data_IF_084197535714
#
_entry.id   IF_084197535714
#
_cell.length_a   1.000
_cell.length_b   1.000
_cell.length_c   1.000
_cell.angle_alpha   90.00
_cell.angle_beta   90.00
_cell.angle_gamma   90.00
#
_symmetry.space_group_name_H-M   'P 1'
#
loop_
_entity.id
_entity.type
_entity.pdbx_description
1 polymer ?
#
# COMPACT_ATOMS: atom_id res chain seq x y z
N UNK A 1 -8.70 -5.57 -15.01
CA UNK A 1 -7.39 -5.75 -14.76
C UNK A 1 -7.10 -6.46 -15.73
N UNK A 2 -6.08 -7.36 -16.19
CA UNK A 2 -6.05 -8.44 -17.94
C UNK A 2 -5.51 -9.37 -17.21
N UNK A 3 -5.27 -10.65 -16.84
CA UNK A 3 -4.95 -11.54 -16.32
C UNK A 3 -3.83 -12.23 -17.46
N UNK A 4 -2.89 -11.94 -17.70
CA UNK A 4 -2.29 -12.11 -19.11
C UNK A 4 -1.36 -13.55 -18.97
N UNK A 5 -1.77 -14.25 -18.09
CA UNK A 5 -1.52 -16.07 -17.93
C UNK A 5 -2.13 -16.58 -17.05
N UNK A 6 -3.24 -17.63 -16.95
CA UNK A 6 -3.41 -17.95 -16.36
C UNK A 6 -2.52 -19.29 -15.54
N UNK A 7 -1.65 -19.60 -15.96
CA UNK A 7 -0.97 -20.04 -15.09
C UNK A 7 0.33 -19.84 -14.35
N UNK A 8 0.84 -18.34 -14.43
CA UNK A 8 1.64 -17.69 -13.39
C UNK A 8 0.93 -16.83 -12.84
N UNK A 9 0.69 -17.03 -11.47
CA UNK A 9 0.22 -16.07 -10.26
C UNK A 9 0.96 -15.12 -9.79
N UNK A 10 0.60 -13.87 -10.71
CA UNK A 10 1.97 -12.88 -10.28
C UNK A 10 1.68 -11.82 -11.74
N UNK A 11 1.29 -12.46 -12.83
CA UNK A 11 0.94 -11.51 -14.15
C UNK A 11 -0.13 -10.77 -14.58
N UNK A 12 -0.16 -9.64 -13.16
CA UNK A 12 -1.48 -8.73 -13.40
C UNK A 12 -1.03 -7.49 -13.94
N UNK A 13 -1.28 -7.25 -15.50
CA UNK A 13 -1.29 -5.81 -16.06
C UNK A 13 -2.56 -5.24 -15.46
N UNK A 14 -2.18 -4.63 -15.13
CA UNK A 14 -3.68 -2.92 -14.67
C UNK A 14 -3.04 -1.81 -15.71
N UNK A 15 -3.50 -1.81 -17.08
CA UNK A 15 -3.20 -1.17 -18.34
C UNK A 15 -3.27 0.38 -17.98
N UNK A 16 -4.00 1.05 -17.09
CA UNK A 16 -3.83 2.20 -16.47
C UNK A 16 -2.91 2.41 -15.20
N UNK A 17 -2.15 1.30 -14.78
CA UNK A 17 -1.58 1.74 -13.94
C UNK A 17 0.08 1.38 -14.91
N UNK A 18 0.51 0.80 -15.44
CA UNK A 18 1.23 0.56 -16.66
C UNK A 18 1.72 1.69 -17.28
N UNK A 19 0.33 2.27 -18.36
CA UNK A 19 0.40 3.41 -18.94
C UNK A 19 1.28 5.01 -17.94
N UNK A 20 0.55 4.82 -16.74
CA UNK A 20 0.63 5.66 -16.04
C UNK A 20 2.31 5.71 -16.07
N UNK A 21 2.57 4.55 -15.34
CA UNK A 21 3.87 4.60 -15.39
C UNK A 21 5.25 4.82 -17.05
N UNK A 22 4.59 4.37 -17.66
CA UNK A 22 5.09 4.44 -19.06
C UNK A 22 5.23 6.15 -19.00
N UNK A 23 4.63 6.89 -18.61
CA UNK A 23 4.37 8.24 -19.50
C UNK A 23 5.55 8.92 -18.05
N UNK A 24 5.23 8.29 -16.67
CA UNK A 24 6.13 8.77 -15.71
C UNK A 24 7.59 8.92 -16.28
N UNK A 25 8.16 7.71 -16.61
CA UNK A 25 9.10 7.56 -17.02
C UNK A 25 9.77 8.00 -18.44
N UNK A 26 8.65 8.18 -19.67
CA UNK A 26 9.21 9.12 -20.46
C UNK A 26 9.18 10.92 -20.44
N UNK A 27 8.65 10.80 -19.50
CA UNK A 27 8.86 12.60 -18.91
C UNK A 27 10.07 12.31 -18.16
N UNK A 28 10.23 11.86 -17.24
CA UNK A 28 11.91 11.93 -16.37
C UNK A 28 12.64 11.74 -17.16
N UNK A 29 13.43 10.87 -18.75
CA UNK A 29 14.01 10.81 -18.72
C UNK A 29 14.01 11.81 -20.06
N UNK A 30 12.85 12.71 -20.69
CA UNK A 30 13.26 14.19 -21.05
C UNK A 30 13.62 15.36 -20.37
N UNK A 31 13.17 14.87 -18.82
CA UNK A 31 13.38 16.19 -17.96
C UNK A 31 14.67 16.21 -17.36
N UNK A 32 14.97 15.07 -17.27
CA UNK A 32 16.81 14.79 -16.75
C UNK A 32 17.68 14.79 -18.24
N UNK A 33 17.64 14.02 -18.98
CA UNK A 33 18.28 14.74 -20.56
C UNK A 33 19.48 13.26 -20.23
N UNK A 34 20.33 13.32 -18.94
CA UNK A 34 21.58 12.91 -18.46
C UNK A 34 21.65 11.80 -17.71
N UNK A 35 21.87 10.84 -17.74
CA UNK A 35 21.93 9.77 -17.18
C UNK A 35 22.40 9.89 -15.56
N UNK A 36 23.46 10.62 -15.61
CA UNK A 36 24.17 11.30 -14.53
C UNK A 36 23.50 12.38 -13.49
N UNK A 37 22.37 13.10 -14.21
CA UNK A 37 21.54 14.33 -13.77
C UNK A 37 20.17 13.24 -13.36
N UNK A 38 19.71 12.19 -14.00
CA UNK A 38 18.75 10.82 -13.14
C UNK A 38 19.39 9.98 -12.18
N UNK A 39 20.56 9.98 -12.09
CA UNK A 39 21.24 9.09 -11.25
C UNK A 39 21.28 9.26 -9.47
N UNK A 40 21.53 11.13 -9.70
CA UNK A 40 21.48 12.25 -8.80
C UNK A 40 20.18 12.02 -8.10
N UNK A 41 19.18 12.28 -8.63
CA UNK A 41 17.57 12.67 -8.39
C UNK A 41 17.27 11.36 -7.48
N UNK A 42 17.61 10.10 -8.50
CA UNK A 42 16.88 9.22 -7.95
C UNK A 42 17.81 8.65 -6.46
N UNK A 43 18.81 9.04 -6.21
CA UNK A 43 20.07 8.88 -5.38
C UNK A 43 19.36 8.98 -4.08
N UNK A 44 18.81 9.95 -4.12
CA UNK A 44 18.11 10.70 -2.55
C UNK A 44 16.96 9.63 -2.68
N UNK A 45 15.71 9.09 -3.51
CA UNK A 45 14.77 8.38 -3.25
C UNK A 45 15.49 7.12 -2.49
N UNK A 46 16.31 6.53 -2.96
CA UNK A 46 17.01 5.20 -2.51
C UNK A 46 17.52 5.33 -1.33
N UNK A 47 18.59 6.16 -1.03
CA UNK A 47 19.10 6.45 -0.11
C UNK A 47 18.13 6.68 1.37
N UNK A 48 16.54 7.73 1.54
CA UNK A 48 16.07 7.92 2.03
C UNK A 48 15.16 6.47 2.30
N UNK A 49 15.15 5.28 1.62
CA UNK A 49 14.18 4.42 1.70
C UNK A 49 15.14 2.92 2.78
N UNK A 50 16.71 3.20 2.13
CA UNK A 50 17.54 2.58 3.05
C UNK A 50 17.37 3.21 4.16
N UNK A 51 17.86 4.14 4.65
CA UNK A 51 17.56 4.58 5.88
C UNK A 51 16.33 4.16 6.59
N UNK A 52 15.01 4.30 5.98
CA UNK A 52 13.47 3.59 6.72
C UNK A 52 14.32 2.33 7.10
N UNK A 53 14.46 1.60 6.15
CA UNK A 53 14.72 0.34 6.16
C UNK A 53 15.83 0.15 7.70
N UNK A 54 16.78 0.75 7.58
CA UNK A 54 17.24 -0.09 8.36
C UNK A 54 16.94 0.71 9.75
N UNK A 55 16.18 1.64 9.89
CA UNK A 55 15.15 2.04 11.05
C UNK A 55 14.10 0.85 11.03
N UNK A 56 13.72 0.50 10.71
CA UNK A 56 12.47 -0.52 10.41
C UNK A 56 13.32 -1.34 10.91
N UNK A 57 14.20 -2.31 10.65
CA UNK A 57 15.35 -3.72 10.78
C UNK A 57 15.45 -2.93 12.39
N UNK A 58 15.68 -2.59 12.95
CA UNK A 58 16.31 -1.84 14.41
C UNK A 58 14.88 -2.60 15.19
N UNK A 59 13.78 -1.74 14.47
CA UNK A 59 12.61 -2.14 15.28
C UNK A 59 12.21 -3.93 15.20
N UNK A 60 12.38 -4.20 14.45
CA UNK A 60 12.14 -5.94 14.11
C UNK A 60 13.28 -6.45 14.89
N UNK A 61 14.23 -6.25 14.31
CA UNK A 61 15.30 -7.29 15.45
C UNK A 61 15.08 -6.72 16.88
N UNK A 62 14.56 -5.84 17.46
CA UNK A 62 14.38 -5.17 18.63
C UNK A 62 12.78 -5.77 19.40
N UNK A 63 11.87 -5.52 18.69
CA UNK A 63 10.37 -5.75 19.38
C UNK A 63 10.06 -7.24 18.38
N UNK A 64 10.07 -7.39 17.09
CA UNK A 64 9.54 -8.36 16.11
C UNK A 64 10.37 -10.21 16.45
N UNK A 65 11.97 -9.74 17.07
CA UNK A 65 12.60 -10.84 17.41
C UNK A 65 13.48 -11.02 18.76
N UNK A 66 12.80 -9.75 19.47
CA UNK A 66 13.50 -9.78 21.13
C UNK A 66 14.82 -10.09 21.41
N UNK A 67 15.92 -9.66 20.34
CA UNK A 67 17.53 -9.74 20.64
C UNK A 67 17.72 -8.55 21.47
N UNK A 68 18.68 -8.77 22.11
CA UNK A 68 19.33 -7.75 23.27
C UNK A 68 19.33 -6.34 22.53
N UNK A 69 19.30 -5.31 23.02
CA UNK A 69 20.18 -4.10 22.97
C UNK A 69 21.17 -3.73 21.90
N UNK A 70 22.34 -4.42 22.83
CA UNK A 70 23.50 -4.09 22.58
C UNK A 70 23.61 -4.58 20.39
N UNK A 71 22.85 -6.10 21.00
CA UNK A 71 23.49 -6.55 19.16
C UNK A 71 22.17 -5.60 17.98
N UNK A 72 21.25 -5.37 18.50
CA UNK A 72 20.22 -4.65 17.26
C UNK A 72 21.13 -3.24 17.30
N UNK A 73 21.09 -2.45 18.28
CA UNK A 73 22.56 -1.31 18.20
C UNK A 73 23.89 -1.73 17.17
N UNK A 74 24.85 -2.47 17.58
CA UNK A 74 25.17 -2.75 16.56
C UNK A 74 25.16 -3.89 15.23
N UNK A 75 24.27 -4.18 15.03
CA UNK A 75 23.91 -4.55 13.77
C UNK A 75 23.28 -3.16 13.01
N UNK A 76 22.20 -2.44 13.52
CA UNK A 76 21.89 -1.35 12.98
C UNK A 76 22.89 -0.28 12.67
N UNK A 77 23.16 0.08 13.48
CA UNK A 77 23.90 1.68 14.00
C UNK A 77 25.14 1.74 12.73
N UNK A 78 26.04 0.71 12.76
CA UNK A 78 26.90 1.00 11.19
C UNK A 78 26.15 1.09 10.14
N UNK A 79 24.73 0.35 9.95
CA UNK A 79 24.44 1.04 8.39
C UNK A 79 23.42 1.56 8.37
N UNK A 80 22.70 2.28 10.06
CA UNK A 80 22.82 3.88 10.14
C UNK A 80 23.50 5.15 9.28
N UNK A 81 24.57 4.64 9.97
CA UNK A 81 25.65 6.15 9.99
C UNK A 81 25.93 5.79 8.43
N UNK A 82 26.24 4.58 7.91
CA UNK A 82 26.44 4.80 6.46
C UNK A 82 25.44 5.22 5.70
N UNK A 83 24.12 5.07 5.96
CA UNK A 83 22.68 5.21 5.46
C UNK A 83 22.94 6.86 5.24
N UNK A 84 22.60 7.45 6.68
CA UNK A 84 23.09 8.51 7.16
C UNK A 84 23.86 9.43 5.88
N UNK A 85 24.99 9.18 6.70
CA UNK A 85 25.91 10.19 5.38
C UNK A 85 25.53 10.17 4.19
N UNK A 86 25.12 8.98 3.45
CA UNK A 86 24.96 9.22 1.87
C UNK A 86 23.63 9.67 1.23
N UNK A 87 22.82 9.87 2.35
CA UNK A 87 21.75 10.49 2.33
C UNK A 87 21.86 12.01 2.71
N UNK A 88 22.50 12.37 3.41
CA UNK A 88 23.40 13.65 3.82
C UNK A 88 23.71 14.24 2.46
N UNK A 89 24.68 13.38 1.49
CA UNK A 89 25.53 14.03 0.53
C UNK A 89 24.78 13.88 -0.57
N UNK A 90 23.70 13.39 -0.65
CA UNK A 90 22.20 13.21 -1.92
C UNK A 90 21.67 14.22 -1.48
N UNK A 91 21.49 14.70 -0.65
CA UNK A 91 20.06 15.61 0.40
C UNK A 91 20.56 17.13 -0.53
N UNK A 92 22.60 17.26 -0.69
CA UNK A 92 22.94 18.63 -1.20
C UNK A 92 22.40 18.61 -2.57
N UNK A 93 21.81 17.68 -3.56
CA UNK A 93 21.61 17.90 -4.69
C UNK A 93 20.20 17.56 -5.21
N UNK A 94 19.72 18.01 -3.85
CA UNK A 94 18.00 18.09 -3.93
C UNK A 94 17.36 19.53 -4.84
N UNK A 95 18.30 20.64 -4.92
CA UNK A 95 17.82 21.53 -5.79
C UNK A 95 18.25 21.45 -7.40
N UNK A 96 19.50 20.52 -7.43
CA UNK A 96 20.14 20.08 -8.57
C UNK A 96 19.53 18.89 -9.63
N UNK A 97 18.00 18.72 -9.14
CA UNK A 97 17.07 17.56 -9.72
C UNK A 97 16.45 16.35 -8.43
N UNK A 98 16.71 16.55 -7.28
CA UNK A 98 16.76 15.77 -6.40
C UNK A 98 15.27 15.87 -5.93
N UNK A 99 14.63 16.97 -6.62
CA UNK A 99 13.09 17.49 -6.24
C UNK A 99 12.25 17.13 -6.70
N UNK A 100 12.49 16.70 -8.08
CA UNK A 100 11.46 15.67 -9.14
C UNK A 100 10.92 14.51 -8.21
N UNK A 101 11.62 13.29 -7.93
CA UNK A 101 11.40 12.29 -7.28
C UNK A 101 10.14 12.20 -5.99
N UNK A 102 10.73 13.18 -5.18
CA UNK A 102 10.02 13.89 -4.10
C UNK A 102 8.72 14.62 -4.29
N UNK A 103 8.52 14.73 -5.33
CA UNK A 103 7.08 15.41 -5.69
C UNK A 103 6.31 14.74 -6.03
N UNK A 104 6.93 13.30 -6.91
CA UNK A 104 5.95 11.67 -6.98
C UNK A 104 5.71 11.51 -5.95
N UNK A 105 6.53 11.22 -5.19
CA UNK A 105 6.53 10.88 -4.10
C UNK A 105 5.28 11.65 -3.43
N UNK A 106 5.21 12.50 -3.22
CA UNK A 106 4.50 13.59 -2.04
C UNK A 106 3.05 12.94 -3.20
N UNK A 107 2.45 13.27 -4.72
CA UNK A 107 1.36 12.94 -4.77
C UNK A 107 1.30 11.61 -5.04
N UNK A 108 1.78 10.47 -5.16
CA UNK A 108 1.57 9.29 -4.61
C UNK A 108 1.18 9.13 -2.84
N UNK A 109 1.84 9.82 -2.61
CA UNK A 109 1.11 9.67 -1.20
C UNK A 109 0.39 10.19 -0.85
N UNK A 110 -0.13 11.51 -1.25
CA UNK A 110 -1.12 11.71 -1.35
C UNK A 110 -2.91 11.27 -1.93
N UNK A 111 -2.34 10.37 -3.04
CA UNK A 111 -3.72 9.82 -3.87
C UNK A 111 -3.76 8.57 -2.66
N UNK A 112 -2.58 7.86 -1.84
CA UNK A 112 -2.80 6.57 -1.47
C UNK A 112 -3.95 7.42 -0.15
N UNK A 113 -3.52 8.18 0.52
CA UNK A 113 -4.01 8.71 1.57
C UNK A 113 -5.97 9.21 1.62
N UNK A 114 -5.54 9.80 0.33
CA UNK A 114 -7.36 9.92 0.06
C UNK A 114 -7.93 8.87 -0.11
N UNK A 115 -7.24 7.82 -0.77
CA UNK A 115 -7.82 6.46 -1.09
C UNK A 115 -8.03 5.63 0.16
N UNK A 116 -7.40 5.51 0.91
CA UNK A 116 -7.41 4.98 2.40
C UNK A 116 -8.18 5.70 3.05
N UNK A 117 -8.58 7.03 3.01
CA UNK A 117 -9.69 8.11 3.72
C UNK A 117 -10.87 7.31 2.81
N UNK A 118 -10.92 7.78 1.93
CA UNK A 118 -11.79 7.12 1.12
C UNK A 118 -12.81 5.75 1.62
N UNK A 119 -12.21 4.71 1.52
CA UNK A 119 -12.31 3.21 2.00
C UNK A 119 -12.41 3.02 3.28
N UNK A 120 -12.10 4.07 4.30
CA UNK A 120 -12.59 3.88 5.75
C UNK A 120 -14.07 4.83 5.59
N UNK A 121 -14.14 5.58 4.98
CA UNK A 121 -15.79 6.23 5.53
C UNK A 121 -16.41 5.60 4.56
N UNK A 122 -16.07 5.05 3.69
CA UNK A 122 -17.28 4.06 2.95
C UNK A 122 -17.23 2.39 3.63
N UNK A 123 -16.17 2.34 4.21
CA UNK A 123 -16.61 0.91 5.22
C UNK A 123 -17.57 1.64 6.38
N UNK A 124 -17.23 2.89 7.18
CA UNK A 124 -18.05 3.78 8.18
C UNK A 124 -19.45 3.22 7.90
N UNK A 125 -19.65 3.84 5.99
CA UNK A 125 -21.06 4.18 5.94
C UNK A 125 -21.72 2.69 5.69
N UNK A 126 -20.86 2.07 5.48
CA UNK A 126 -21.91 1.05 5.10
C UNK A 126 -22.17 -0.06 6.61
N UNK A 127 -21.51 0.13 7.00
CA UNK A 127 -21.34 -0.36 8.76
C UNK A 127 -22.33 0.30 9.31
N UNK A 128 -23.16 1.51 8.87
CA UNK A 128 -24.73 2.39 9.88
C UNK A 128 -25.64 2.12 9.13
N UNK A 129 -25.50 0.98 8.02
CA UNK A 129 -26.49 0.88 7.18
C UNK A 129 -26.56 -1.25 7.17
N UNK A 130 -25.71 -1.41 8.02
CA UNK A 130 -25.76 -3.09 8.13
C UNK A 130 -26.37 -3.24 9.38
N UNK A 131 -27.15 -4.31 8.77
CA UNK A 131 -28.09 -4.93 10.18
C UNK A 131 -26.86 -5.80 10.97
N UNK A 132 -27.45 -6.15 12.21
CA UNK A 132 -26.53 -6.94 13.06
C UNK A 132 -27.18 -8.84 12.68
N UNK A 133 -26.48 -9.93 12.57
CA UNK A 133 -26.08 -10.89 12.06
C UNK A 133 -27.35 -11.71 12.73
N UNK A 134 -27.33 -11.35 13.98
CA UNK A 134 -28.14 -12.18 15.38
C UNK A 134 -29.79 -11.55 14.80
N UNK A 135 -30.02 -10.57 14.46
CA UNK A 135 -31.32 -10.05 14.51
C UNK A 135 -31.87 -10.00 13.39
N UNK A 136 -31.08 -10.16 12.17
CA UNK A 136 -31.26 -10.64 10.88
C UNK A 136 -31.70 -12.18 10.72
N UNK A 137 -30.95 -12.98 11.48
CA UNK A 137 -30.94 -14.55 11.43
C UNK A 137 -32.17 -14.69 12.34
N UNK A 138 -32.63 -13.50 13.52
CA UNK A 138 -33.84 -14.17 14.00
C UNK A 138 -35.05 -13.70 13.36
N UNK A 139 -34.84 -12.83 12.60
CA UNK A 139 -35.94 -12.67 11.70
C UNK A 139 -36.44 -13.81 10.70
N UNK A 140 -35.68 -14.32 10.05
CA UNK A 140 -35.53 -14.77 8.66
C UNK A 140 -35.56 -16.68 9.53
N UNK A 141 -35.35 -16.77 10.69
CA UNK A 141 -36.47 -18.07 11.39
C UNK A 141 -37.58 -18.01 11.68
N UNK A 142 -38.04 -16.60 11.70
CA UNK A 142 -39.59 -16.60 12.00
C UNK A 142 -40.31 -16.73 10.73
N UNK A 143 -39.85 -15.91 9.76
CA UNK A 143 -40.42 -15.84 8.04
C UNK A 143 -39.30 -16.67 7.20
N UNK A 144 -39.34 -18.02 7.06
CA UNK A 144 -38.49 -18.26 6.08
C UNK A 144 -38.64 -17.67 4.76
N UNK A 145 -37.55 -17.17 3.99
CA UNK A 145 -37.12 -17.11 2.77
C UNK A 145 -37.31 -18.19 1.67
N UNK A 146 -37.90 -17.69 0.90
CA UNK A 146 -38.32 -18.83 -0.45
C UNK A 146 -36.70 -19.54 -1.26
N UNK A 147 -36.15 -20.48 -1.09
CA UNK A 147 -35.08 -21.48 -0.73
C UNK A 147 -35.00 -21.73 -2.61
N UNK A 148 -34.27 -21.41 -3.63
CA UNK A 148 -33.69 -22.07 -4.29
C UNK A 148 -32.50 -23.14 -4.42
N UNK A 149 -32.31 -24.19 -5.84
CA UNK A 149 -31.73 -25.01 -5.76
C UNK A 149 -30.09 -24.38 -5.48
N UNK A 150 -29.68 -24.50 -4.85
CA UNK A 150 -27.98 -24.35 -5.19
C UNK A 150 -26.74 -23.59 -3.93
N UNK A 151 -26.29 -22.86 -3.98
CA UNK A 151 -25.43 -22.46 -2.66
C UNK A 151 -24.86 -21.06 -3.58
N UNK A 152 -25.38 -20.05 -2.77
CA UNK A 152 -24.66 -19.05 -2.88
C UNK A 152 -23.67 -18.86 -1.12
N UNK A 153 -22.16 -18.40 -1.46
CA UNK A 153 -21.45 -17.48 -0.85
C UNK A 153 -21.84 -15.94 -1.00
N UNK A 154 -21.84 -15.37 0.18
CA UNK A 154 -21.57 -13.97 0.52
C UNK A 154 -20.15 -13.56 1.75
N UNK A 155 -19.54 -13.15 0.77
CA UNK A 155 -18.30 -12.42 1.91
C UNK A 155 -18.58 -11.17 2.45
N UNK A 156 -18.13 -11.38 4.00
CA UNK A 156 -18.50 -10.58 4.83
C UNK A 156 -17.18 -9.35 4.97
N UNK A 157 -17.14 -8.59 4.92
CA UNK A 157 -15.73 -7.72 5.62
C UNK A 157 -15.80 -7.15 6.62
N UNK A 158 -16.69 -7.27 7.61
CA UNK A 158 -16.32 -6.84 9.05
C UNK A 158 -17.69 -8.41 9.49
N UNK A 159 -17.08 -8.88 10.73
CA UNK A 159 -17.57 -9.60 11.35
C UNK A 159 -18.85 -9.27 12.23
N UNK A 160 -19.87 -10.30 12.15
CA UNK A 160 -21.15 -9.99 12.96
C UNK A 160 -21.86 -8.58 12.28
N UNK A 161 -21.59 -8.42 10.80
CA UNK A 161 -22.71 -7.61 10.28
C UNK A 161 -22.89 -8.57 8.99
N UNK A 162 -24.35 -8.18 9.34
CA UNK A 162 -25.22 -9.00 7.16
C UNK A 162 -24.63 -8.29 6.21
N UNK A 163 -23.85 -9.02 5.42
CA UNK A 163 -23.67 -8.89 4.15
C UNK A 163 -24.67 -7.97 3.66
N UNK A 164 -24.88 -6.69 2.78
CA UNK A 164 -25.74 -5.89 1.95
C UNK A 164 -25.90 -6.82 0.87
N UNK A 165 -25.36 -7.62 0.08
CA UNK A 165 -25.39 -8.46 -1.07
C UNK A 165 -26.32 -9.76 -0.53
N UNK A 166 -26.71 -10.04 0.52
CA UNK A 166 -27.89 -11.23 1.07
C UNK A 166 -28.84 -10.67 1.15
N UNK A 167 -28.81 -9.14 1.97
CA UNK A 167 -30.31 -8.61 2.13
C UNK A 167 -30.94 -7.87 0.84
N UNK A 168 -30.19 -7.85 0.13
CA UNK A 168 -30.82 -7.64 -1.63
C UNK A 168 -31.44 -8.77 -2.35
N UNK A 169 -30.53 -9.79 -1.82
CA UNK A 169 -30.98 -11.24 -2.82
C UNK A 169 -31.90 -12.68 -1.73
N UNK A 170 -32.65 -11.80 -0.75
CA UNK A 170 -33.96 -12.80 -0.38
C UNK A 170 -34.98 -12.26 -0.56
#
# INVERSE_FOLDING_TARGET
>A
VLHTSVRDTGQIYVPMVNWGLFVFVVLAVALFKSSSALAAAYGIAVTLDMTITTVMTFFVLRYGWKYPLWLCLGATGVFFVVDVLFFASNALKLLAGGWFPLVIGIGMFTLMLTWAKGRRLMSEQLRQEALALDVFLDAVFVSPPQRVAGTAVFLAAEEGLVPNALLHNL
#
